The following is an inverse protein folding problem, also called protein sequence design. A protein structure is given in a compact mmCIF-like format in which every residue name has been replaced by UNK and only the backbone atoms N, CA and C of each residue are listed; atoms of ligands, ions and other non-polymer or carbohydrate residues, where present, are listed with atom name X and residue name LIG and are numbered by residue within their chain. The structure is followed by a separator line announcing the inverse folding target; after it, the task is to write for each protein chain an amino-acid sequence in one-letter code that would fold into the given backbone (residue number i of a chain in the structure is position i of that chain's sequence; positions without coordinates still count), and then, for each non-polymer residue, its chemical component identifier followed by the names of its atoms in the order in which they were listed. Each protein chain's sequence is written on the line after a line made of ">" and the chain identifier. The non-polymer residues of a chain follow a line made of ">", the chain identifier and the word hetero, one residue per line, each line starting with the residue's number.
data_IF_104760360405
#
_entry.id   IF_104760360405
#
_cell.length_a   1.000
_cell.length_b   1.000
_cell.length_c   1.000
_cell.angle_alpha   90.00
_cell.angle_beta   90.00
_cell.angle_gamma   90.00
#
_symmetry.space_group_name_H-M   'P 1'
#
loop_
_entity.id
_entity.type
_entity.pdbx_description
1 polymer ?
#
# COMPACT_ATOMS: atom_id res chain seq x y z
N UNK A 1 -23.43 9.56 -2.04
CA UNK A 1 -22.79 10.80 -0.86
C UNK A 1 -21.17 10.52 -1.02
N UNK A 2 -21.22 9.45 -0.20
CA UNK A 2 -19.50 9.24 -0.05
C UNK A 2 -18.47 9.11 -0.76
N UNK A 3 -19.77 8.01 -2.09
CA UNK A 3 -18.37 8.14 -3.56
C UNK A 3 -18.27 9.66 -4.16
N UNK A 4 -19.11 10.39 -4.33
CA UNK A 4 -18.57 11.49 -4.84
C UNK A 4 -17.94 12.39 -4.39
N UNK A 5 -18.20 12.54 -3.02
CA UNK A 5 -17.12 13.51 -1.83
C UNK A 5 -15.78 13.02 -2.20
N UNK A 6 -15.70 11.03 -2.47
CA UNK A 6 -14.08 10.89 -2.78
C UNK A 6 -13.66 11.32 -3.79
N UNK A 7 -14.61 11.03 -4.67
CA UNK A 7 -14.34 11.82 -6.56
C UNK A 7 -13.37 12.97 -6.62
N UNK A 8 -14.32 14.19 -5.79
CA UNK A 8 -14.00 15.05 -5.57
C UNK A 8 -12.91 15.53 -4.72
N UNK A 9 -12.30 14.76 -4.20
CA UNK A 9 -10.73 14.83 -3.39
C UNK A 9 -10.07 14.54 -4.37
N UNK A 10 -10.01 13.13 -4.95
CA UNK A 10 -8.96 12.44 -5.80
C UNK A 10 -8.93 13.27 -7.34
N UNK A 11 -9.63 14.49 -7.84
CA UNK A 11 -9.25 15.50 -8.53
C UNK A 11 -7.88 16.17 -8.17
N UNK A 12 -7.48 16.49 -6.58
CA UNK A 12 -5.78 17.09 -6.30
C UNK A 12 -5.24 15.77 -6.29
N UNK A 13 -5.21 14.85 -6.49
CA UNK A 13 -4.50 13.89 -5.74
C UNK A 13 -3.13 13.91 -6.60
N UNK A 14 -2.09 13.99 -6.06
CA UNK A 14 -0.71 14.06 -6.92
C UNK A 14 -0.17 12.95 -6.60
N UNK A 15 -0.50 12.02 -5.50
CA UNK A 15 0.49 10.83 -4.50
C UNK A 15 -0.76 10.13 -3.73
N UNK A 16 -0.22 8.62 -4.39
CA UNK A 16 -1.04 7.55 -3.99
C UNK A 16 0.01 6.77 -3.07
N UNK A 17 -0.34 7.27 -1.79
CA UNK A 17 0.46 6.17 -0.64
C UNK A 17 -0.12 4.99 -0.33
N UNK A 18 0.02 3.67 -0.18
CA UNK A 18 -0.62 2.46 0.09
C UNK A 18 0.59 2.00 1.25
N UNK A 19 -0.26 1.24 2.33
CA UNK A 19 0.00 0.40 3.05
C UNK A 19 0.56 -1.04 2.23
N UNK A 20 1.44 -2.22 2.83
CA UNK A 20 1.70 -3.36 1.53
C UNK A 20 0.40 -4.60 2.07
N UNK A 21 0.87 -5.04 3.26
CA UNK A 21 -0.28 -6.28 3.90
C UNK A 21 -1.33 -5.88 4.31
N UNK A 22 -2.81 -6.72 3.80
CA UNK A 22 -3.91 -5.92 3.77
C UNK A 22 -4.11 -4.91 2.68
N UNK A 23 -3.17 -4.55 2.07
CA UNK A 23 -3.84 -3.54 1.16
C UNK A 23 -3.19 -3.95 -0.86
N UNK A 24 -1.88 -4.12 -0.63
CA UNK A 24 -1.31 -4.59 -1.84
C UNK A 24 -1.14 -6.34 -1.95
N UNK A 25 -1.08 -6.96 -0.78
CA UNK A 25 -1.06 -8.61 0.11
C UNK A 25 -2.25 -8.33 0.50
N UNK A 26 -2.99 -9.72 0.83
CA UNK A 26 -3.65 -10.10 1.33
C UNK A 26 -2.95 -10.20 3.16
N UNK A 27 -3.51 -10.35 3.59
CA UNK A 27 -2.89 -10.15 5.67
C UNK A 27 -2.71 -11.47 5.42
N UNK A 28 -2.70 -13.03 4.47
CA UNK A 28 -2.22 -14.12 4.67
C UNK A 28 -0.90 -14.28 3.87
N UNK A 29 0.21 -14.54 5.26
CA UNK A 29 1.54 -14.60 4.39
C UNK A 29 2.10 -16.44 4.51
N UNK A 30 1.77 -16.74 3.52
CA UNK A 30 2.34 -18.30 3.13
C UNK A 30 3.98 -18.22 4.10
N UNK A 31 4.61 -18.69 5.04
CA UNK A 31 6.01 -19.24 5.05
C UNK A 31 6.18 -20.82 5.05
N UNK A 32 7.36 -20.86 4.32
CA UNK A 32 7.64 -21.84 4.35
C UNK A 32 9.22 -22.54 4.57
N UNK A 33 9.64 -23.60 4.93
CA UNK A 33 11.25 -23.66 5.28
C UNK A 33 11.89 -24.20 3.63
N UNK A 34 13.09 -24.44 3.71
CA UNK A 34 13.77 -24.83 2.67
C UNK A 34 14.91 -25.51 3.61
N UNK A 35 14.95 -27.09 3.93
CA UNK A 35 15.70 -27.71 4.18
C UNK A 35 16.69 -28.60 3.60
N UNK A 36 18.16 -27.94 3.79
CA UNK A 36 19.21 -28.24 3.05
C UNK A 36 20.33 -28.90 4.48
N UNK A 37 20.01 -30.31 4.37
CA UNK A 37 20.47 -31.08 5.72
C UNK A 37 22.14 -31.04 5.65
N UNK A 38 23.10 -30.45 4.22
CA UNK A 38 23.89 -30.05 4.11
C UNK A 38 24.97 -28.81 4.86
N UNK A 39 24.34 -27.77 5.15
CA UNK A 39 24.28 -26.25 5.17
C UNK A 39 23.35 -25.99 6.20
N UNK A 40 22.83 -26.38 6.85
CA UNK A 40 21.83 -26.12 7.74
C UNK A 40 21.73 -25.55 9.13
N UNK A 41 21.26 -24.58 9.40
CA UNK A 41 21.05 -23.45 10.25
C UNK A 41 20.46 -23.66 11.65
N UNK A 42 20.95 -23.80 12.81
CA UNK A 42 20.70 -23.94 13.82
C UNK A 42 19.90 -22.93 14.26
N UNK A 43 18.36 -23.10 14.69
CA UNK A 43 17.54 -22.68 14.91
C UNK A 43 16.81 -23.05 16.25
N UNK A 44 16.90 -22.08 17.60
CA UNK A 44 16.12 -23.25 18.91
C UNK A 44 16.38 -24.66 18.73
N UNK A 45 17.94 -25.14 18.29
CA UNK A 45 18.00 -26.57 18.01
C UNK A 45 17.32 -27.63 17.44
N UNK A 46 16.59 -26.80 15.90
CA UNK A 46 15.91 -27.14 14.50
C UNK A 46 16.84 -26.93 13.61
N UNK A 47 17.17 -28.02 13.10
CA UNK A 47 18.28 -27.69 11.75
C UNK A 47 17.20 -26.98 10.25
N UNK A 48 17.24 -25.38 9.89
CA UNK A 48 16.49 -25.17 8.97
C UNK A 48 18.17 -24.15 8.22
N UNK A 49 17.81 -24.74 7.26
CA UNK A 49 18.64 -23.59 6.36
C UNK A 49 18.07 -22.07 5.84
N UNK A 50 16.89 -22.19 5.14
CA UNK A 50 16.43 -20.58 5.07
C UNK A 50 14.70 -20.85 5.54
N UNK A 51 14.59 -19.89 5.88
CA UNK A 51 12.67 -19.44 6.44
C UNK A 51 12.32 -18.50 4.81
N UNK A 52 11.38 -19.22 4.10
CA UNK A 52 10.76 -18.68 2.71
C UNK A 52 9.59 -17.64 3.36
N UNK A 53 9.23 -16.50 3.04
CA UNK A 53 8.07 -15.86 3.26
C UNK A 53 7.29 -15.37 1.58
N UNK A 54 6.46 -15.92 1.69
CA UNK A 54 5.71 -15.88 0.22
C UNK A 54 4.11 -14.61 0.12
N UNK A 55 4.32 -13.84 0.16
CA UNK A 55 3.31 -12.50 -0.27
C UNK A 55 2.89 -13.00 -1.95
N UNK A 56 1.49 -12.99 -2.04
CA UNK A 56 1.02 -12.80 -3.39
C UNK A 56 0.33 -11.65 -3.16
N UNK A 57 0.80 -11.07 -4.69
CA UNK A 57 -0.40 -9.60 -5.51
C UNK A 57 -0.57 -10.03 -6.71
N UNK A 58 -1.80 -9.02 -6.39
CA UNK A 58 -2.75 -9.02 -7.09
C UNK A 58 -1.59 -8.49 -8.78
N UNK A 59 -1.79 -8.84 -10.24
CA UNK A 59 -1.52 -8.31 -11.41
C UNK A 59 -2.07 -6.95 -11.85
N UNK A 60 -3.20 -6.90 -11.46
CA UNK A 60 -4.51 -5.89 -11.85
C UNK A 60 -3.68 -4.58 -11.00
N UNK A 61 -3.55 -4.85 -9.66
CA UNK A 61 -2.92 -3.65 -9.12
C UNK A 61 -1.65 -3.01 -9.69
N UNK A 62 -0.81 -3.82 -10.08
CA UNK A 62 0.45 -3.50 -10.60
C UNK A 62 0.40 -2.84 -12.04
N UNK A 63 -0.85 -3.28 -12.84
CA UNK A 63 -0.88 -2.40 -13.96
C UNK A 63 -1.87 -0.59 -13.59
N UNK A 64 -2.79 -1.42 -12.47
CA UNK A 64 -3.25 0.13 -12.07
C UNK A 64 -2.68 1.53 -11.52
N UNK A 65 -1.03 0.83 -10.94
CA UNK A 65 0.29 1.52 -10.20
C UNK A 65 0.95 2.56 -11.81
N UNK A 66 1.15 1.42 -12.57
CA UNK A 66 1.38 1.71 -13.82
C UNK A 66 1.18 2.72 -14.78
N UNK A 67 -0.20 2.69 -14.88
CA UNK A 67 -1.31 3.75 -15.45
C UNK A 67 -0.90 4.95 -14.62
N UNK A 68 -0.96 5.24 -13.36
CA UNK A 68 -0.88 6.52 -12.81
C UNK A 68 0.63 7.19 -12.78
N UNK A 69 1.27 6.04 -12.58
CA UNK A 69 3.04 6.56 -12.83
C UNK A 69 2.77 7.24 -14.47
N UNK A 70 2.41 6.60 -15.20
CA UNK A 70 2.51 7.14 -16.68
C UNK A 70 1.98 8.32 -16.83
N UNK A 71 0.39 9.01 -15.96
CA UNK A 71 -0.06 9.75 -15.72
C UNK A 71 0.60 10.88 -14.79
N UNK A 72 1.81 10.93 -14.44
CA UNK A 72 2.67 12.00 -13.44
C UNK A 72 1.94 11.78 -12.01
N UNK A 73 1.05 10.67 -11.45
CA UNK A 73 0.79 10.66 -10.33
C UNK A 73 1.82 9.77 -9.56
N UNK A 74 2.70 10.22 -8.40
CA UNK A 74 3.29 9.19 -8.01
C UNK A 74 2.77 7.99 -7.27
N UNK A 75 3.33 7.47 -6.77
CA UNK A 75 3.08 6.18 -6.24
C UNK A 75 4.31 5.35 -5.38
N UNK A 76 3.70 5.25 -3.47
CA UNK A 76 4.86 4.93 -2.72
C UNK A 76 4.38 3.80 -1.82
N UNK A 77 5.20 3.16 -1.30
CA UNK A 77 4.34 2.36 -0.24
C UNK A 77 4.89 2.48 1.28
N UNK A 78 4.30 2.66 2.05
CA UNK A 78 4.72 3.29 3.80
C UNK A 78 4.06 2.08 4.63
N UNK A 79 4.87 1.11 5.02
CA UNK A 79 4.93 -0.32 5.74
C UNK A 79 5.72 -0.27 6.95
N UNK A 80 5.31 -0.78 8.01
CA UNK A 80 5.94 -1.83 9.30
C UNK A 80 6.23 -2.82 8.75
N UNK A 81 5.77 -3.57 7.73
CA UNK A 81 6.37 -4.71 7.43
C UNK A 81 8.05 -5.05 6.98
N UNK A 82 8.98 -5.84 7.63
CA UNK A 82 10.49 -5.61 7.13
C UNK A 82 10.85 -6.44 6.25
N UNK A 83 9.88 -7.58 5.95
CA UNK A 83 10.00 -8.48 4.98
C UNK A 83 10.61 -8.64 3.68
N UNK A 84 11.66 -8.96 2.84
CA UNK A 84 12.11 -8.89 1.69
C UNK A 84 11.23 -8.93 0.20
N UNK A 85 9.88 -9.40 0.77
CA UNK A 85 9.04 -9.54 -0.06
C UNK A 85 8.18 -8.53 -0.93
N UNK A 86 8.16 -6.82 0.13
CA UNK A 86 7.89 -5.77 0.19
C UNK A 86 8.66 -5.43 -1.01
N UNK A 87 10.15 -5.23 -0.91
CA UNK A 87 11.09 -4.87 -1.62
C UNK A 87 11.13 -5.04 -3.09
N UNK A 88 10.85 -6.34 -3.17
CA UNK A 88 10.88 -7.49 -4.31
C UNK A 88 10.13 -6.74 -5.09
N UNK A 89 8.87 -6.61 -4.54
CA UNK A 89 7.60 -6.08 -5.58
C UNK A 89 7.63 -4.60 -5.81
N UNK A 90 7.81 -3.33 -4.72
CA UNK A 90 8.39 -2.30 -4.90
C UNK A 90 9.40 -2.05 -5.90
N UNK A 91 10.18 -2.54 -5.98
CA UNK A 91 11.77 -2.98 -7.15
C UNK A 91 10.99 -3.32 -8.51
N UNK A 92 10.08 -4.69 -8.47
CA UNK A 92 8.97 -4.76 -9.84
C UNK A 92 8.64 -3.63 -10.13
N UNK A 93 7.89 -2.99 -9.22
CA UNK A 93 6.92 -2.15 -9.57
C UNK A 93 7.33 -0.76 -9.76
N UNK A 94 8.73 -0.28 -9.75
CA UNK A 94 9.24 1.14 -9.76
C UNK A 94 8.59 1.86 -8.78
N UNK A 95 8.57 1.76 -7.71
CA UNK A 95 8.01 2.62 -6.34
C UNK A 95 8.79 2.42 -5.53
N UNK A 96 8.50 3.75 -4.54
CA UNK A 96 9.49 3.87 -3.47
C UNK A 96 8.62 2.94 -2.65
N UNK A 97 9.78 2.44 -1.11
CA UNK A 97 9.42 1.84 0.35
C UNK A 97 9.89 2.50 1.27
N UNK A 98 9.09 3.22 2.07
CA UNK A 98 9.19 3.76 2.77
C UNK A 98 8.58 2.43 4.86
N UNK A 99 10.02 2.09 4.69
CA UNK A 99 9.77 0.92 5.98
C UNK A 99 10.03 1.91 7.36
N UNK A 100 8.91 1.90 7.77
CA UNK A 100 9.00 2.65 8.97
C UNK A 100 7.94 2.42 10.55
N UNK A 101 8.19 2.37 11.57
CA UNK A 101 7.23 2.28 12.46
C UNK A 101 6.04 3.25 12.80
N UNK A 102 6.45 4.89 12.39
CA UNK A 102 5.28 5.46 12.46
C UNK A 102 5.04 6.20 11.06
N UNK A 103 4.14 5.87 10.81
CA UNK A 103 3.56 5.86 9.27
C UNK A 103 3.66 7.45 8.82
N UNK A 104 3.30 8.38 9.69
CA UNK A 104 2.99 10.00 9.25
C UNK A 104 4.31 10.19 9.32
N UNK A 105 4.79 10.11 10.15
CA UNK A 105 6.13 10.75 10.50
C UNK A 105 7.45 10.21 9.20
N UNK A 106 6.91 8.98 8.94
CA UNK A 106 7.97 8.55 7.87
C UNK A 106 7.28 9.16 6.64
N UNK A 107 5.73 8.88 6.06
CA UNK A 107 5.47 9.97 4.74
C UNK A 107 5.91 11.24 4.78
N UNK A 108 5.47 12.07 5.99
CA UNK A 108 6.45 13.08 6.24
C UNK A 108 7.58 13.64 6.05
N UNK A 109 8.91 12.68 6.24
CA UNK A 109 10.03 12.96 6.36
C UNK A 109 10.42 12.87 4.76
N UNK A 110 9.63 11.38 4.27
CA UNK A 110 9.84 11.07 2.96
C UNK A 110 9.54 12.63 1.85
N UNK A 111 8.14 12.93 1.97
CA UNK A 111 7.61 14.23 1.00
C UNK A 111 8.85 15.38 1.34
N UNK A 112 9.51 15.40 2.48
CA UNK A 112 10.40 16.76 2.48
C UNK A 112 11.62 16.52 1.62
N UNK A 113 11.88 14.95 1.70
CA UNK A 113 13.24 14.89 1.31
C UNK A 113 13.23 14.56 -0.69
N UNK A 114 11.67 13.85 -0.67
CA UNK A 114 11.33 13.72 -2.18
C UNK A 114 10.60 14.61 -2.87
N UNK A 115 9.66 14.88 -2.38
CA UNK A 115 8.31 15.81 -3.10
C UNK A 115 7.82 16.97 -2.68
N UNK A 116 8.84 17.58 -2.01
CA UNK A 116 8.26 18.78 -1.14
C UNK A 116 7.17 20.06 -1.13
N UNK A 117 6.57 19.79 -2.59
CA UNK A 117 5.37 20.18 -3.27
C UNK A 117 4.78 19.50 -3.29
N UNK A 118 4.32 18.25 -2.60
CA UNK A 118 2.93 17.67 -2.19
C UNK A 118 2.28 17.99 -0.82
N UNK A 119 1.09 18.32 -0.85
CA UNK A 119 0.52 18.54 0.40
C UNK A 119 0.02 17.09 1.19
N UNK A 120 0.11 17.00 2.15
CA UNK A 120 -1.11 16.40 2.76
C UNK A 120 -2.33 15.84 2.13
N UNK A 121 -3.22 17.18 1.72
CA UNK A 121 -4.38 17.35 0.87
C UNK A 121 -4.09 16.92 -0.52
N UNK A 122 -3.52 16.80 -1.14
CA UNK A 122 -2.93 15.99 -2.34
C UNK A 122 -2.45 14.62 -2.08
N UNK A 123 -2.82 13.87 -1.14
CA UNK A 123 -2.62 12.39 -0.92
C UNK A 123 -4.14 11.55 -1.02
N UNK A 124 -3.92 10.26 -1.31
CA UNK A 124 -4.70 9.47 -1.32
C UNK A 124 -3.76 8.24 -0.48
N UNK A 125 -4.16 8.10 0.51
CA UNK A 125 -4.05 6.83 1.26
C UNK A 125 -4.69 6.08 1.71
N UNK A 126 -3.80 4.59 1.17
CA UNK A 126 -4.86 3.06 1.72
C UNK A 126 -4.23 2.58 2.34
N UNK A 127 -5.32 2.07 3.83
CA UNK A 127 -4.31 1.03 5.37
C UNK A 127 -5.66 0.70 5.39
N UNK A 128 -5.30 -0.50 6.39
CA UNK A 128 -6.30 -1.07 6.43
C UNK A 128 -6.24 -1.58 8.42
N UNK A 129 -5.03 -1.74 8.73
CA UNK A 129 -5.02 -1.68 10.53
C UNK A 129 -5.05 -0.11 11.11
N UNK A 130 -4.78 -0.92 12.15
CA UNK A 130 -4.63 0.94 13.61
C UNK A 130 -3.53 1.70 13.14
N UNK A 131 -2.31 1.19 13.13
CA UNK A 131 -0.97 1.49 12.42
C UNK A 131 -1.12 3.15 11.14
N UNK A 132 -2.15 2.85 10.44
CA UNK A 132 -2.65 3.39 9.85
C UNK A 132 -3.38 4.76 9.92
N UNK A 133 -4.78 5.07 11.00
CA UNK A 133 -5.14 5.87 11.32
C UNK A 133 -4.51 7.13 11.43
N UNK A 134 -3.24 7.48 11.71
CA UNK A 134 -2.78 8.96 12.18
C UNK A 134 -2.54 9.08 10.62
N UNK A 135 -1.97 8.21 9.72
CA UNK A 135 -2.23 8.69 8.19
C UNK A 135 -3.79 8.86 7.38
N UNK A 136 -4.86 7.98 7.67
CA UNK A 136 -6.05 7.87 7.16
C UNK A 136 -6.38 9.42 7.86
N UNK A 137 -6.60 9.91 8.54
CA UNK A 137 -7.15 11.33 9.52
C UNK A 137 -6.13 12.42 8.61
N UNK A 138 -4.96 12.36 8.12
CA UNK A 138 -3.95 13.40 7.62
C UNK A 138 -4.37 13.71 6.27
N UNK A 139 -4.85 12.50 5.52
CA UNK A 139 -4.42 12.57 4.19
C UNK A 139 -5.76 13.50 3.42
N UNK A 140 -5.99 13.87 2.57
CA UNK A 140 -6.62 14.43 1.48
C UNK A 140 -8.13 13.31 0.93
N UNK A 141 -7.52 12.50 0.98
CA UNK A 141 -8.26 11.33 0.42
C UNK A 141 -8.16 9.87 0.91
N UNK A 142 -8.17 9.87 2.28
CA UNK A 142 -8.34 8.43 2.57
C UNK A 142 -8.69 7.37 1.99
N UNK A 143 -8.63 6.05 2.30
CA UNK A 143 -9.84 5.10 1.63
C UNK A 143 -9.13 3.86 2.08
N UNK A 144 -10.08 2.86 2.16
CA UNK A 144 -9.71 1.68 2.59
C UNK A 144 -10.28 0.25 2.22
N UNK A 145 -10.43 -0.73 2.67
CA UNK A 145 -10.30 -1.86 1.91
C UNK A 145 -11.73 -2.72 2.51
N UNK A 146 -12.18 -3.91 1.59
CA UNK A 146 -13.18 -4.32 1.98
C UNK A 146 -13.46 -5.20 3.11
N UNK A 147 -12.01 -5.39 3.83
CA UNK A 147 -11.95 -6.78 4.66
C UNK A 147 -10.90 -6.09 6.02
N UNK A 148 -11.14 -4.57 5.90
CA UNK A 148 -10.07 -3.86 6.97
C UNK A 148 -11.00 -3.93 8.04
N UNK A 149 -10.21 -3.36 9.12
CA UNK A 149 -10.74 -3.10 10.40
C UNK A 149 -11.54 -2.18 10.48
N UNK A 150 -12.88 -2.17 11.52
CA UNK A 150 -13.91 -1.21 11.55
C UNK A 150 -13.11 0.49 11.89
N UNK A 151 -12.31 0.39 13.02
CA UNK A 151 -11.45 1.97 13.46
C UNK A 151 -11.13 2.25 11.87
N UNK A 152 -10.88 1.49 10.79
CA UNK A 152 -10.04 2.61 9.76
C UNK A 152 -11.18 2.69 9.24
N UNK A 153 -11.71 2.32 8.76
CA UNK A 153 -13.11 2.11 8.01
C UNK A 153 -14.09 3.49 8.51
N UNK A 154 -14.07 3.78 9.91
CA UNK A 154 -14.44 4.92 10.53
C UNK A 154 -14.02 6.35 10.20
N UNK A 155 -12.93 6.27 10.18
CA UNK A 155 -11.95 7.49 9.46
C UNK A 155 -11.51 7.59 8.04
N UNK A 156 -12.04 6.65 7.15
CA UNK A 156 -11.73 6.62 5.61
C UNK A 156 -13.29 7.30 5.04
N UNK A 157 -12.47 8.09 4.00
CA UNK A 157 -14.39 8.67 2.94
C UNK A 157 -14.39 7.65 1.92
N UNK A 158 -13.71 6.74 1.58
CA UNK A 158 -14.21 5.57 0.90
C UNK A 158 -13.88 4.02 1.70
N UNK A 159 -14.76 3.30 1.51
CA UNK A 159 -14.35 1.69 1.09
C UNK A 159 -14.03 1.04 0.34
N UNK A 160 -12.94 0.35 -0.20
CA UNK A 160 -13.15 -0.09 -1.35
C UNK A 160 -13.88 -1.78 -1.38
N UNK A 161 -14.61 -2.06 -2.34
CA UNK A 161 -15.53 -3.17 -3.20
C UNK A 161 -14.80 -4.84 -2.29
N UNK A 162 -13.80 -4.57 -2.70
CA UNK A 162 -12.85 -5.49 -3.16
C UNK A 162 -11.75 -5.66 -1.83
N UNK A 163 -11.40 -6.88 -1.66
CA UNK A 163 -10.72 -7.10 -0.09
C UNK A 163 -9.02 -6.79 -0.65
N UNK A 164 -7.91 -6.16 0.28
CA UNK A 164 -7.35 -6.25 0.41
C UNK A 164 -6.40 -7.27 -0.80
N UNK A 165 -5.36 -7.29 -1.39
CA UNK A 165 -4.29 -8.42 -2.10
C UNK A 165 -5.23 -8.65 -3.57
N UNK A 166 -6.76 -8.47 -3.60
CA UNK A 166 -7.44 -8.43 -4.27
C UNK A 166 -8.15 -7.63 -6.04
N UNK A 167 -7.39 -6.62 -5.82
CA UNK A 167 -7.88 -5.95 -6.60
C UNK A 167 -8.01 -4.42 -5.98
N UNK A 168 -7.95 -3.56 -4.83
CA UNK A 168 -8.64 -2.82 -4.20
C UNK A 168 -7.75 -1.69 -4.68
N UNK A 169 -6.48 -1.98 -4.99
CA UNK A 169 -5.62 -0.94 -5.33
C UNK A 169 -5.83 -0.72 -6.36
N UNK A 170 -6.30 -1.65 -7.45
CA UNK A 170 -6.20 -1.17 -8.84
C UNK A 170 -7.88 -0.24 -8.71
N UNK A 171 -9.38 -0.75 -8.40
CA UNK A 171 -10.24 -0.24 -7.61
C UNK A 171 -9.95 1.56 -7.35
N UNK A 172 -9.07 1.55 -6.59
CA UNK A 172 -8.67 3.37 -6.27
C UNK A 172 -7.91 3.43 -7.16
N UNK A 173 -6.84 2.97 -8.27
CA UNK A 173 -6.76 3.87 -9.04
C UNK A 173 -7.15 3.73 -10.44
N UNK A 174 -8.58 3.17 -10.48
CA UNK A 174 -9.38 3.54 -11.56
C UNK A 174 -10.60 4.75 -11.51
N UNK A 175 -10.41 4.85 -9.70
CA UNK A 175 -11.28 6.31 -9.69
C UNK A 175 -10.32 7.53 -9.55
N UNK A 176 -8.66 7.42 -9.10
CA UNK A 176 -8.09 8.21 -9.32
C UNK A 176 -8.16 8.83 -10.63
N UNK A 177 -8.11 8.06 -11.65
CA UNK A 177 -8.13 8.15 -13.32
C UNK A 177 -9.35 8.90 -13.85
N UNK A 178 -10.64 8.23 -13.26
CA UNK A 178 -12.23 8.97 -13.55
C UNK A 178 -12.17 10.45 -13.11
N UNK A 179 -11.60 10.21 -11.25
CA UNK A 179 -11.43 12.03 -11.26
C UNK A 179 -10.84 12.81 -11.46
N UNK A 180 -10.03 12.57 -12.55
CA UNK A 180 -9.06 13.63 -13.33
C UNK A 180 -9.11 13.01 -14.47
N UNK A 181 -10.49 12.46 -15.19
CA UNK A 181 -10.73 12.74 -16.57
C UNK A 181 -9.35 11.83 -17.14
N UNK A 182 -8.79 11.02 -16.99
CA UNK A 182 -7.74 10.58 -17.90
C UNK A 182 -8.31 9.16 -17.86
N UNK A 183 -7.95 9.17 -19.84
CA UNK A 183 -8.01 7.60 -20.52
C UNK A 183 -7.25 6.81 -19.74
N UNK A 184 -7.75 5.64 -20.10
CA UNK A 184 -7.19 4.56 -19.62
C UNK A 184 -6.36 4.13 -20.67
#
# INVERSE_FOLDING_TARGET
>A
MEKQQFLDKLKKVKLLALDCDGIMAPLHIDTGVIMDFQNAIKYHNREYQYVVEIARFNHRDGQGIDILKKNGIHVVVVTTQRSGYVDARCFKLGIPCIKTKDKLAGLNAWLKGNQPEISMDEICYMGDEISDISVLRAVGAPATVADALPETKAVSLYVTKKNGGDGAVREVCDLILEAKKIRR
#
